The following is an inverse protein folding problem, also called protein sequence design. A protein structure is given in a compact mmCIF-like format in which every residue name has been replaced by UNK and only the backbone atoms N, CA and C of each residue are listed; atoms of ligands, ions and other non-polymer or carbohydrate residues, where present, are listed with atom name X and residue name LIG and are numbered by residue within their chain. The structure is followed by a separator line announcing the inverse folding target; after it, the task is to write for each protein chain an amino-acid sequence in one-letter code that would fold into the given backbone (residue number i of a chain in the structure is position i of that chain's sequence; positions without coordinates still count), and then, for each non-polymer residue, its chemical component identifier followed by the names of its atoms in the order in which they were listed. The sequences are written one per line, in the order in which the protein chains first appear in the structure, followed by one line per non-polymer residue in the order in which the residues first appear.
data_IF_998921720805
#
_entry.id   IF_998921720805
#
_cell.length_a   1.000
_cell.length_b   1.000
_cell.length_c   1.000
_cell.angle_alpha   90.00
_cell.angle_beta   90.00
_cell.angle_gamma   90.00
#
_symmetry.space_group_name_H-M   'P 1'
#
loop_
_entity.id
_entity.type
_entity.pdbx_description
1 polymer ?
#
# COMPACT_ATOMS: atom_id res chain seq x y z
N UNK A 1 -3.00 -16.18 15.20
CA UNK A 1 -3.48 -15.55 16.42
C UNK A 1 -2.40 -14.10 16.10
N UNK A 2 -2.60 -13.59 17.14
CA UNK A 2 -1.72 -12.30 17.70
C UNK A 2 -1.19 -11.31 16.39
N UNK A 3 -1.86 -11.36 15.32
CA UNK A 3 -0.90 -10.69 13.84
C UNK A 3 -1.26 -8.91 14.36
N UNK A 4 -2.54 -8.37 14.54
CA UNK A 4 -2.82 -7.32 14.76
C UNK A 4 -2.27 -6.83 16.36
N UNK A 5 -1.73 -7.51 16.88
CA UNK A 5 -0.74 -7.44 17.99
C UNK A 5 0.73 -6.50 17.53
N UNK A 6 1.17 -7.37 17.07
CA UNK A 6 2.55 -7.39 16.06
C UNK A 6 2.42 -5.95 15.24
N UNK A 7 1.27 -5.88 14.15
CA UNK A 7 0.90 -4.65 13.52
C UNK A 7 0.64 -3.37 14.74
N UNK A 8 -0.16 -3.42 15.27
CA UNK A 8 -0.16 -2.38 17.09
C UNK A 8 1.10 -1.93 17.34
N UNK A 9 2.04 -2.59 17.69
CA UNK A 9 3.27 -2.34 18.23
C UNK A 9 4.33 -1.78 17.18
N UNK A 10 4.39 -2.16 16.28
CA UNK A 10 5.38 -1.45 14.98
C UNK A 10 4.78 -0.30 14.23
N UNK A 11 3.44 -0.16 14.57
CA UNK A 11 3.04 1.25 13.52
C UNK A 11 2.27 2.03 14.78
N UNK A 12 2.24 2.99 13.94
CA UNK A 12 2.37 4.82 14.27
C UNK A 12 0.54 4.55 14.32
N UNK A 13 -0.20 3.76 13.12
CA UNK A 13 -1.55 4.02 13.27
C UNK A 13 -2.73 3.17 13.93
N UNK A 14 -3.57 3.10 13.90
CA UNK A 14 -4.44 2.08 14.65
C UNK A 14 -5.11 1.10 13.90
N UNK A 15 -4.06 0.19 13.66
CA UNK A 15 -4.67 -0.40 12.59
C UNK A 15 -6.07 -2.04 13.64
N UNK A 16 -6.03 -1.57 14.80
CA UNK A 16 -7.82 -2.06 15.17
C UNK A 16 -9.22 -1.72 14.78
N UNK A 17 -9.02 -0.59 13.52
CA UNK A 17 -9.59 -0.12 13.52
C UNK A 17 -10.01 -0.66 11.89
N UNK A 18 -9.25 -1.38 11.76
CA UNK A 18 -9.39 -1.52 10.21
C UNK A 18 -10.50 -2.48 10.37
N UNK A 19 -11.24 -2.81 8.87
CA UNK A 19 -12.26 -3.78 8.61
C UNK A 19 -11.55 -4.95 7.50
N UNK A 20 -11.95 -6.05 7.40
CA UNK A 20 -11.84 -6.92 5.90
C UNK A 20 -11.88 -5.92 5.18
N UNK A 21 -11.05 -5.83 4.08
CA UNK A 21 -10.90 -5.05 2.88
C UNK A 21 -10.83 -3.62 2.77
N UNK A 22 -10.49 -3.39 3.86
CA UNK A 22 -9.56 -1.83 4.54
C UNK A 22 -8.32 -1.91 4.31
N UNK A 23 -7.69 -0.77 3.78
CA UNK A 23 -6.45 -0.53 4.06
C UNK A 23 -5.55 1.08 4.92
N UNK A 24 -4.63 1.31 5.18
CA UNK A 24 -4.75 2.29 6.18
C UNK A 24 -3.04 2.69 6.03
N UNK A 25 -3.62 4.03 6.29
CA UNK A 25 -1.61 4.49 6.34
C UNK A 25 -1.15 4.58 7.24
N UNK A 26 0.39 4.29 7.61
CA UNK A 26 0.79 4.41 8.60
C UNK A 26 2.34 4.37 8.76
N UNK A 27 3.04 4.64 9.79
CA UNK A 27 4.61 4.39 9.34
C UNK A 27 5.08 3.70 10.46
N UNK A 28 6.35 2.86 10.76
CA UNK A 28 7.24 2.30 11.29
C UNK A 28 7.84 3.10 12.00
N UNK A 29 7.59 3.51 13.33
CA UNK A 29 8.80 4.41 14.09
C UNK A 29 9.83 3.36 14.98
N UNK A 30 11.11 4.12 14.63
CA UNK A 30 12.25 3.38 15.28
C UNK A 30 12.06 3.82 16.94
N UNK A 31 13.13 3.12 17.54
CA UNK A 31 13.22 3.56 18.86
C UNK A 31 13.36 5.09 19.49
N UNK A 32 13.91 5.69 18.35
CA UNK A 32 14.45 7.28 18.81
C UNK A 32 13.38 7.86 18.33
N UNK A 33 12.22 7.63 17.63
CA UNK A 33 11.24 8.09 16.91
C UNK A 33 11.12 8.78 15.53
N UNK A 34 12.16 8.35 15.31
CA UNK A 34 12.40 8.45 13.77
C UNK A 34 11.58 7.50 12.88
N UNK A 35 11.28 8.11 11.49
CA UNK A 35 10.66 6.92 10.45
C UNK A 35 11.63 5.94 10.04
N UNK A 36 11.38 4.56 10.38
CA UNK A 36 11.73 3.34 9.57
C UNK A 36 11.56 3.44 8.33
N UNK A 37 10.36 3.54 7.79
CA UNK A 37 9.40 3.66 6.75
C UNK A 37 8.17 4.06 6.52
N UNK A 38 7.47 4.03 5.65
CA UNK A 38 6.35 4.73 5.65
C UNK A 38 5.34 3.60 4.86
N UNK A 39 4.27 3.19 5.29
CA UNK A 39 3.65 1.73 4.16
C UNK A 39 2.26 2.42 4.34
N UNK A 40 1.73 1.32 3.61
CA UNK A 40 -0.10 0.58 3.83
C UNK A 40 -0.32 -0.56 4.37
N UNK A 41 -0.98 -0.49 5.43
CA UNK A 41 -1.52 -1.77 5.86
C UNK A 41 -2.48 -2.07 5.68
N UNK A 42 -2.81 -3.06 5.34
CA UNK A 42 -3.97 -4.02 4.47
C UNK A 42 -4.67 -5.22 5.52
N UNK A 43 -5.91 -5.15 6.39
CA UNK A 43 -6.90 -5.91 6.63
C UNK A 43 -7.23 -6.77 6.00
N UNK A 44 -6.55 -8.17 5.53
CA UNK A 44 -7.42 -9.15 4.76
C UNK A 44 -8.38 -10.01 5.52
N UNK A 45 -7.62 -10.33 6.67
CA UNK A 45 -8.81 -10.95 7.82
C UNK A 45 -8.91 -10.41 9.13
N UNK A 46 -9.20 -9.86 9.47
CA UNK A 46 -9.53 -9.04 11.29
C UNK A 46 -8.79 -10.05 11.67
N UNK A 47 -7.94 -9.42 12.77
CA UNK A 47 -6.60 -10.34 14.05
C UNK A 47 -6.46 -11.41 13.37
N UNK A 48 -6.51 -11.74 12.25
CA UNK A 48 -5.46 -12.69 11.63
C UNK A 48 -4.46 -12.64 10.43
N UNK A 49 -4.54 -11.82 9.38
CA UNK A 49 -4.23 -11.90 8.00
C UNK A 49 -3.90 -10.41 7.92
N UNK A 50 -2.75 -9.89 7.49
CA UNK A 50 -2.73 -8.41 7.28
C UNK A 50 -1.71 -8.25 5.96
N UNK A 51 -1.91 -7.93 5.02
CA UNK A 51 -0.75 -7.48 3.88
C UNK A 51 -0.53 -6.01 4.80
N UNK A 52 1.28 -6.04 4.27
CA UNK A 52 2.16 -4.55 4.61
C UNK A 52 2.69 -4.35 3.19
N UNK A 53 2.54 -3.10 2.33
CA UNK A 53 3.17 -2.85 1.47
C UNK A 53 4.16 -1.44 1.61
N UNK A 54 5.13 -2.15 1.56
CA UNK A 54 6.46 -1.06 2.01
C UNK A 54 7.45 -0.80 0.71
N UNK A 55 7.90 0.66 0.76
CA UNK A 55 8.98 0.99 -0.15
C UNK A 55 9.61 -0.08 -0.43
N UNK A 56 9.89 -0.55 -2.21
CA UNK A 56 10.82 -1.47 -2.34
C UNK A 56 12.07 -1.05 -2.18
N UNK A 57 12.59 -0.22 -2.06
CA UNK A 57 14.36 0.20 -1.60
C UNK A 57 14.15 -0.37 0.18
N UNK A 58 13.11 -0.25 0.80
CA UNK A 58 13.12 -0.69 2.01
C UNK A 58 12.94 -1.88 2.52
N UNK A 59 12.77 -2.90 1.32
CA UNK A 59 12.26 -4.33 1.77
C UNK A 59 13.03 -5.16 2.81
N UNK A 60 14.07 -5.30 3.06
CA UNK A 60 14.91 -6.02 3.62
C UNK A 60 14.89 -5.10 5.06
N UNK A 61 15.09 -3.91 5.34
CA UNK A 61 15.10 -3.27 6.70
C UNK A 61 14.20 -3.57 7.19
N UNK A 62 12.83 -3.24 6.38
CA UNK A 62 11.80 -3.16 7.27
C UNK A 62 11.01 -4.18 7.70
N UNK A 63 12.11 -6.00 7.15
CA UNK A 63 11.66 -6.98 7.08
C UNK A 63 12.54 -7.08 8.58
N UNK A 64 13.70 -7.32 8.91
CA UNK A 64 14.64 -7.06 9.71
C UNK A 64 14.19 -5.75 10.76
N UNK A 65 13.23 -5.24 10.62
CA UNK A 65 12.94 -4.78 11.46
C UNK A 65 11.48 -4.93 12.43
N UNK A 66 11.00 -5.76 11.81
CA UNK A 66 9.69 -6.46 11.91
C UNK A 66 9.53 -7.47 12.66
N UNK A 67 10.44 -8.44 12.40
CA UNK A 67 11.15 -9.38 12.72
C UNK A 67 12.19 -9.20 14.17
N UNK A 68 12.24 -8.59 14.02
CA UNK A 68 13.21 -7.95 15.95
C UNK A 68 12.23 -7.85 16.41
N UNK A 69 11.26 -7.08 16.15
CA UNK A 69 10.19 -6.92 16.98
C UNK A 69 8.65 -7.84 17.15
N UNK A 70 8.70 -9.10 16.17
CA UNK A 70 8.02 -9.86 16.19
C UNK A 70 8.21 -11.00 17.34
N UNK A 71 7.96 -10.53 19.00
CA UNK A 71 7.60 -11.30 19.71
C UNK A 71 6.22 -12.21 20.20
N UNK A 72 5.62 -12.07 19.59
CA UNK A 72 4.31 -12.35 18.98
C UNK A 72 4.10 -13.66 18.45
N UNK A 73 5.31 -14.64 18.16
CA UNK A 73 5.34 -15.92 17.41
C UNK A 73 4.36 -15.26 15.83
N UNK A 74 4.22 -14.37 15.77
CA UNK A 74 2.97 -14.06 13.95
C UNK A 74 4.37 -14.60 13.06
N UNK A 75 3.34 -15.51 12.57
CA UNK A 75 3.99 -16.26 10.77
C UNK A 75 3.66 -14.91 9.70
N UNK A 76 5.30 -14.81 9.18
CA UNK A 76 5.40 -13.43 8.52
C UNK A 76 6.05 -14.33 6.45
N UNK A 77 5.95 -13.52 5.82
CA UNK A 77 5.84 -14.42 4.65
C UNK A 77 6.08 -12.91 3.98
N UNK A 78 7.79 -12.93 3.41
CA UNK A 78 7.75 -12.13 2.29
C UNK A 78 7.64 -12.40 0.60
N UNK A 79 6.92 -11.55 0.44
CA UNK A 79 5.80 -12.31 -1.14
C UNK A 79 6.00 -11.27 -1.68
N UNK A 80 7.24 -10.53 -1.58
CA UNK A 80 7.92 -8.81 -2.83
C UNK A 80 7.73 -9.48 -4.08
N UNK A 81 8.85 -10.56 -4.19
CA UNK A 81 9.32 -11.55 -5.38
C UNK A 81 8.87 -12.09 -6.41
N UNK A 82 7.57 -12.42 -5.70
CA UNK A 82 6.23 -12.84 -6.19
C UNK A 82 5.28 -12.07 -6.73
N UNK A 83 5.27 -10.99 -5.96
CA UNK A 83 3.99 -9.96 -6.30
C UNK A 83 3.75 -8.77 -7.35
N UNK A 84 3.50 -8.96 -8.47
CA UNK A 84 3.44 -7.40 -9.00
C UNK A 84 2.57 -6.87 -8.68
N UNK A 85 2.82 -5.17 -8.72
CA UNK A 85 2.30 -3.92 -8.59
C UNK A 85 2.31 -2.96 -9.98
N UNK A 86 0.98 -2.76 -10.18
CA UNK A 86 0.81 -1.38 -10.96
C UNK A 86 -0.37 -0.89 -10.81
N UNK A 87 0.12 0.89 -10.68
CA UNK A 87 -0.64 1.78 -9.94
C UNK A 87 -1.57 2.33 -11.41
N UNK A 88 -2.54 2.45 -11.83
CA UNK A 88 -3.31 3.17 -13.12
C UNK A 88 -4.03 4.18 -12.35
N UNK A 89 -3.84 5.76 -12.06
CA UNK A 89 -4.31 6.55 -11.46
C UNK A 89 -4.88 7.56 -12.74
N UNK A 90 -5.17 8.44 -12.32
CA UNK A 90 -6.34 9.75 -12.94
C UNK A 90 -7.54 9.64 -12.55
N UNK A 91 -8.53 10.81 -13.46
CA UNK A 91 -9.71 10.52 -13.31
C UNK A 91 -10.78 10.00 -14.04
N UNK A 92 -9.71 9.23 -14.92
CA UNK A 92 -10.29 7.87 -15.72
C UNK A 92 -10.16 6.63 -15.32
N UNK A 93 -9.14 6.28 -14.81
CA UNK A 93 -8.53 5.21 -14.72
C UNK A 93 -9.87 4.21 -14.09
N UNK A 94 -10.39 4.38 -13.26
CA UNK A 94 -11.70 3.48 -12.79
C UNK A 94 -12.51 3.12 -14.08
N UNK A 95 -12.69 4.08 -14.94
CA UNK A 95 -13.51 3.92 -16.08
C UNK A 95 -13.18 3.08 -17.75
N UNK A 96 -11.71 2.92 -17.57
CA UNK A 96 -10.75 2.46 -18.35
C UNK A 96 -10.47 1.02 -17.97
N UNK A 97 -10.43 1.18 -16.69
CA UNK A 97 -10.49 -0.51 -15.94
C UNK A 97 -11.60 -1.19 -15.81
N UNK A 98 -12.83 -0.58 -15.77
CA UNK A 98 -14.43 -1.43 -15.89
C UNK A 98 -14.21 -2.37 -16.49
N UNK A 99 -13.95 -2.48 -17.99
CA UNK A 99 -14.65 -3.49 -18.74
C UNK A 99 -13.63 -4.87 -18.55
N UNK A 100 -12.41 -4.71 -17.71
CA UNK A 100 -11.18 -5.20 -17.94
C UNK A 100 -11.65 -6.57 -16.45
N UNK A 101 -12.24 -5.75 -15.67
CA UNK A 101 -12.86 -6.76 -14.16
C UNK A 101 -13.79 -7.12 -13.90
N UNK A 102 -14.42 -8.03 -12.87
CA UNK A 102 -15.56 -8.51 -12.25
C UNK A 102 -15.98 -7.54 -10.87
N UNK A 103 -14.68 -6.51 -10.74
CA UNK A 103 -15.00 -5.79 -9.61
C UNK A 103 -15.51 -4.63 -10.23
N UNK A 104 -16.40 -4.19 -8.59
CA UNK A 104 -17.46 -2.72 -9.05
C UNK A 104 -15.95 -1.51 -8.54
N UNK A 105 -15.07 -1.15 -9.91
CA UNK A 105 -14.10 -0.60 -9.38
C UNK A 105 -14.41 1.12 -9.09
N UNK A 106 -15.59 1.60 -10.08
CA UNK A 106 -16.26 2.67 -9.92
C UNK A 106 -17.27 2.87 -8.39
N UNK A 107 -17.35 2.21 -7.83
CA UNK A 107 -17.63 2.39 -6.53
C UNK A 107 -17.11 1.86 -5.59
N UNK A 108 -15.89 1.35 -5.35
CA UNK A 108 -14.73 1.07 -4.60
C UNK A 108 -14.36 2.41 -4.10
N UNK A 109 -14.50 2.37 -2.56
CA UNK A 109 -13.91 3.36 -1.45
C UNK A 109 -12.69 3.94 -1.31
N UNK A 110 -12.50 5.03 -1.39
CA UNK A 110 -10.80 5.37 -1.02
C UNK A 110 -10.24 4.23 0.15
N UNK A 111 -9.19 4.14 0.33
CA UNK A 111 -8.55 2.94 0.95
C UNK A 111 -9.59 1.87 1.35
N UNK A 112 -10.15 1.31 0.36
CA UNK A 112 -10.73 -0.24 0.56
C UNK A 112 -10.15 -0.69 -0.59
N UNK A 113 -10.18 -2.08 -0.55
CA UNK A 113 -9.78 -3.11 -1.87
C UNK A 113 -10.40 -4.49 -1.67
N UNK A 114 -10.59 -5.16 -2.84
CA UNK A 114 -11.33 -6.29 -2.94
C UNK A 114 -10.66 -6.87 -4.24
N UNK A 115 -10.69 -8.18 -3.96
CA UNK A 115 -10.06 -9.41 -5.07
C UNK A 115 -11.29 -10.01 -5.57
N UNK A 116 -10.64 -10.04 -6.78
CA UNK A 116 -11.93 -10.82 -8.21
C UNK A 116 -10.40 -11.08 -9.47
N UNK A 117 -11.10 -11.40 -10.64
CA UNK A 117 -10.91 -11.43 -11.69
C UNK A 117 -10.21 -10.16 -12.25
N UNK A 118 -9.15 -10.25 -13.12
CA UNK A 118 -8.87 -8.64 -13.74
C UNK A 118 -8.01 -9.20 -15.40
N UNK A 119 -8.57 -8.63 -16.16
CA UNK A 119 -8.39 -9.81 -17.59
C UNK A 119 -7.79 -10.77 -17.76
N UNK A 120 -8.60 -11.47 -17.05
CA UNK A 120 -8.71 -12.54 -17.09
C UNK A 120 -7.97 -13.68 -16.01
N UNK A 121 -7.34 -12.58 -15.19
CA UNK A 121 -6.29 -13.28 -14.38
C UNK A 121 -7.03 -13.34 -13.04
N UNK A 122 -7.04 -14.58 -11.88
CA UNK A 122 -7.61 -14.50 -11.37
C UNK A 122 -6.94 -13.80 -9.90
N UNK A 123 -7.82 -13.68 -8.59
CA UNK A 123 -6.98 -13.12 -7.59
C UNK A 123 -6.47 -12.26 -7.56
N UNK A 124 -6.47 -11.20 -8.64
CA UNK A 124 -6.15 -9.95 -8.78
C UNK A 124 -6.67 -9.06 -7.28
N UNK A 125 -6.06 -8.18 -6.39
CA UNK A 125 -6.34 -7.15 -5.40
C UNK A 125 -6.40 -5.68 -6.64
N UNK A 126 -7.26 -5.59 -6.08
CA UNK A 126 -8.16 -4.41 -6.33
C UNK A 126 -8.11 -3.20 -5.33
N UNK A 127 -7.26 -2.15 -5.48
CA UNK A 127 -7.29 -1.18 -4.23
C UNK A 127 -7.41 0.06 -4.42
N UNK A 128 -8.44 0.87 -4.15
CA UNK A 128 -8.47 2.29 -4.34
C UNK A 128 -7.76 3.19 -3.29
N UNK A 129 -6.39 2.76 -3.47
CA UNK A 129 -5.47 3.72 -3.34
C UNK A 129 -4.46 4.32 -4.74
N UNK A 130 -3.41 5.08 -4.07
CA UNK A 130 -2.94 5.90 -4.90
C UNK A 130 -1.64 6.79 -4.40
N UNK A 131 -0.84 7.11 -5.57
CA UNK A 131 0.38 8.22 -5.01
C UNK A 131 0.12 9.66 -5.51
N UNK A 132 -0.99 9.88 -6.13
CA UNK A 132 -1.23 11.47 -7.31
C UNK A 132 -2.22 12.00 -6.81
N UNK A 133 -2.94 11.70 -6.04
CA UNK A 133 -4.31 12.66 -5.59
C UNK A 133 -5.11 12.61 -6.80
N UNK A 134 -4.89 12.05 -7.41
CA UNK A 134 -5.89 12.38 -8.85
C UNK A 134 -6.80 10.71 -9.08
N UNK A 135 -7.21 10.34 -7.94
CA UNK A 135 -7.82 9.01 -8.17
C UNK A 135 -7.07 8.00 -9.16
N UNK A 136 -7.92 7.12 -9.66
CA UNK A 136 -7.35 5.88 -9.68
C UNK A 136 -7.33 4.22 -8.50
N UNK A 137 -6.89 3.08 -8.64
CA UNK A 137 -6.15 1.95 -8.30
C UNK A 137 -4.66 1.73 -8.18
N UNK A 138 -4.68 0.90 -7.70
CA UNK A 138 -3.23 0.05 -7.29
C UNK A 138 -3.78 -1.46 -7.64
N UNK A 139 -3.12 -2.82 -7.83
CA UNK A 139 -3.49 -3.65 -8.17
C UNK A 139 -2.22 -4.52 -8.27
N UNK A 140 -2.24 -5.46 -7.47
CA UNK A 140 -1.77 -6.60 -6.69
C UNK A 140 -1.97 -8.18 -7.01
N UNK A 141 -0.75 -8.84 -7.85
CA UNK A 141 -1.01 -9.85 -8.49
C UNK A 141 0.34 -10.76 -8.34
N UNK A 142 -0.11 -12.20 -8.29
CA UNK A 142 1.31 -12.67 -8.76
C UNK A 142 1.68 -12.85 -10.21
N UNK A 143 2.46 -12.82 -10.67
CA UNK A 143 3.35 -13.14 -12.61
C UNK A 143 3.25 -14.77 -12.45
N UNK A 144 2.04 -15.40 -12.12
CA UNK A 144 2.34 -16.97 -12.77
C UNK A 144 1.66 -16.70 -14.50
N UNK A 145 2.49 -18.06 -15.21
CA UNK A 145 1.63 -17.61 -17.04
C UNK A 145 1.84 -16.36 -17.31
N UNK A 146 2.51 -15.72 -17.25
CA UNK A 146 2.80 -14.17 -17.84
C UNK A 146 1.86 -13.24 -17.77
N UNK A 147 1.24 -13.28 -16.33
CA UNK A 147 -0.07 -12.49 -15.48
C UNK A 147 0.51 -10.97 -16.19
N UNK A 148 1.94 -10.72 -15.77
CA UNK A 148 1.78 -9.39 -15.68
C UNK A 148 1.67 -8.63 -17.13
N UNK A 149 2.61 -9.44 -18.20
CA UNK A 149 2.44 -8.67 -19.56
C UNK A 149 1.18 -8.80 -20.07
N UNK A 150 0.03 -9.84 -19.63
CA UNK A 150 -1.52 -9.75 -20.12
C UNK A 150 -2.24 -8.47 -19.42
N UNK A 151 -1.86 -8.51 -18.07
CA UNK A 151 -2.75 -7.51 -17.46
C UNK A 151 -2.27 -6.06 -17.89
N UNK A 152 -1.28 -5.74 -18.22
CA UNK A 152 -0.32 -4.58 -19.03
C UNK A 152 -1.20 -4.04 -20.28
N UNK A 153 -0.99 -5.60 -21.16
CA UNK A 153 -1.54 -5.60 -22.57
C UNK A 153 -2.79 -5.10 -22.79
N UNK A 154 -3.65 -5.89 -21.65
CA UNK A 154 -5.10 -5.69 -21.60
C UNK A 154 -5.07 -3.99 -21.15
N UNK A 155 -4.78 -3.35 -20.29
CA UNK A 155 -4.86 -2.46 -19.72
C UNK A 155 -4.61 -1.45 -20.66
N UNK A 156 -3.14 -1.65 -21.77
CA UNK A 156 -2.86 -0.48 -22.92
C UNK A 156 -3.94 -0.50 -23.75
N UNK A 157 -4.38 -1.79 -24.13
CA UNK A 157 -5.53 -2.04 -25.38
C UNK A 157 -6.88 -1.16 -24.92
N UNK A 158 -7.32 -1.04 -24.13
CA UNK A 158 -8.44 -0.39 -23.50
C UNK A 158 -8.21 1.09 -23.23
N UNK A 159 -7.30 1.61 -22.65
CA UNK A 159 -6.84 2.71 -22.30
C UNK A 159 -6.00 3.95 -23.15
N UNK A 160 -5.11 3.00 -24.07
CA UNK A 160 -4.47 4.05 -24.89
C UNK A 160 -5.13 4.57 -25.41
N UNK A 161 -6.76 4.45 -26.74
CA UNK A 161 -6.91 5.10 -27.33
C UNK A 161 -7.84 6.17 -26.40
N UNK A 162 -8.24 5.84 -25.49
CA UNK A 162 -8.93 7.21 -24.57
C UNK A 162 -8.00 8.04 -23.42
N UNK A 163 -6.17 7.97 -24.31
CA UNK A 163 -5.34 8.98 -23.37
C UNK A 163 -4.54 8.69 -22.50
N UNK A 164 -4.92 6.94 -22.10
CA UNK A 164 -3.61 6.76 -21.02
C UNK A 164 -2.33 6.72 -21.90
N UNK A 165 -1.53 6.65 -20.52
CA UNK A 165 -0.08 6.62 -21.15
C UNK A 165 0.86 5.98 -19.97
N UNK A 166 2.01 5.10 -20.70
CA UNK A 166 2.89 5.04 -19.55
C UNK A 166 3.62 6.04 -19.11
N UNK A 167 3.98 6.37 -17.61
CA UNK A 167 4.35 7.23 -16.99
C UNK A 167 6.02 6.25 -16.57
N UNK A 168 6.91 7.28 -16.09
CA UNK A 168 8.27 7.11 -15.34
C UNK A 168 7.74 7.94 -13.94
N UNK A 169 8.71 7.27 -13.23
CA UNK A 169 9.26 7.64 -11.92
C UNK A 169 9.41 9.33 -11.56
N UNK A 170 9.74 10.15 -12.65
CA UNK A 170 9.50 11.41 -12.89
C UNK A 170 8.28 12.00 -12.58
N UNK A 171 6.87 11.01 -13.23
CA UNK A 171 5.74 11.78 -12.81
C UNK A 171 5.23 11.63 -11.96
N UNK A 172 6.09 10.05 -11.14
CA UNK A 172 5.39 9.90 -9.77
C UNK A 172 5.83 10.72 -8.43
N UNK A 173 7.02 11.65 -8.76
CA UNK A 173 7.57 12.29 -7.62
C UNK A 173 6.95 14.05 -7.86
N UNK A 174 6.64 14.30 -9.07
CA UNK A 174 6.31 15.23 -8.96
C UNK A 174 4.39 15.57 -8.78
N UNK A 175 3.77 14.29 -8.75
CA UNK A 175 2.63 14.46 -8.63
C UNK A 175 2.23 14.42 -7.21
N UNK A 176 2.99 13.37 -6.58
CA UNK A 176 3.04 12.87 -5.30
C UNK A 176 3.47 14.32 -4.56
N UNK A 177 4.45 14.89 -4.84
CA UNK A 177 4.93 16.27 -3.89
C UNK A 177 4.10 17.21 -4.09
N UNK A 178 3.37 17.83 -5.56
CA UNK A 178 1.78 18.60 -5.45
C UNK A 178 1.38 18.36 -4.29
N UNK A 179 0.80 17.35 -3.83
CA UNK A 179 -0.10 16.69 -3.18
C UNK A 179 0.44 16.95 -1.32
N UNK A 180 1.59 17.10 -1.40
CA UNK A 180 2.41 16.83 -0.35
C UNK A 180 2.00 15.79 0.56
N UNK A 181 2.16 14.27 -0.22
CA UNK A 181 3.16 13.03 -0.21
C UNK A 181 4.36 13.03 0.18
N UNK A 182 4.73 12.38 1.39
CA UNK A 182 6.12 12.07 1.72
C UNK A 182 6.59 11.17 0.75
N UNK A 183 7.96 11.24 0.52
CA UNK A 183 8.78 10.09 -0.18
C UNK A 183 9.79 10.15 1.02
N UNK A 184 10.39 8.31 1.40
CA UNK A 184 11.07 8.11 1.88
C UNK A 184 12.26 8.57 1.39
N UNK A 185 13.59 8.60 2.23
CA UNK A 185 14.18 9.03 1.91
C UNK A 185 14.91 10.37 1.30
N UNK A 186 13.53 11.43 0.86
CA UNK A 186 13.92 12.49 0.44
C UNK A 186 13.08 13.46 1.96
N UNK A 187 12.00 13.23 2.05
CA UNK A 187 11.55 14.15 3.13
C UNK A 187 10.75 13.49 4.82
N UNK A 188 11.19 12.12 4.88
CA UNK A 188 10.75 11.50 5.52
C UNK A 188 12.31 10.19 6.03
N UNK A 189 12.81 10.19 7.05
CA UNK A 189 13.80 8.96 7.02
C UNK A 189 14.20 8.75 8.91
N UNK A 190 14.75 7.72 9.15
CA UNK A 190 14.93 7.71 10.53
C UNK A 190 15.52 8.48 11.50
N UNK A 191 15.78 10.01 11.15
CA UNK A 191 16.26 10.71 11.62
C UNK A 191 15.07 11.95 12.18
N UNK A 192 13.95 12.02 11.04
CA UNK A 192 12.38 12.28 11.25
C UNK A 192 11.07 11.90 11.84
N UNK A 193 10.78 12.75 13.02
CA UNK A 193 9.42 12.30 13.39
C UNK A 193 8.71 12.26 12.93
N UNK A 194 6.97 10.69 12.72
CA UNK A 194 6.31 11.84 12.37
C UNK A 194 5.60 13.01 12.48
N UNK A 195 5.65 13.70 13.82
CA UNK A 195 5.21 14.74 13.96
C UNK A 195 5.87 15.74 13.04
N UNK A 196 7.10 16.14 12.84
CA UNK A 196 7.96 16.91 12.20
C UNK A 196 7.49 16.31 11.04
N UNK A 197 7.05 15.53 10.32
CA UNK A 197 6.91 15.30 8.90
C UNK A 197 5.33 15.73 8.62
N UNK A 198 4.35 16.35 9.43
CA UNK A 198 3.42 16.83 8.94
C UNK A 198 2.37 15.26 9.30
N UNK A 199 2.90 13.85 9.93
CA UNK A 199 2.30 12.86 10.35
C UNK A 199 1.54 12.33 11.33
N UNK A 200 1.13 13.19 12.19
CA UNK A 200 0.35 13.48 13.14
C UNK A 200 -0.52 12.71 13.37
N UNK A 201 -2.02 12.80 11.77
CA UNK A 201 -3.21 12.43 11.76
C UNK A 201 -3.14 10.90 11.99
N UNK A 202 -1.65 10.21 10.90
CA UNK A 202 -1.44 8.65 11.63
C UNK A 202 -0.67 8.76 12.88
N UNK A 203 -0.10 9.12 13.65
CA UNK A 203 -0.01 8.96 15.39
C UNK A 203 -0.47 8.82 16.09
N UNK A 204 -1.24 7.45 16.64
CA UNK A 204 -2.65 7.65 17.60
C UNK A 204 -2.08 7.06 18.70
N UNK A 205 -1.12 8.53 19.87
CA UNK A 205 -1.11 8.09 21.29
C UNK A 205 -2.13 7.26 22.13
N UNK A 206 -3.07 6.90 21.53
CA UNK A 206 -4.06 6.15 22.70
C UNK A 206 -3.99 4.94 22.70
N UNK A 207 -2.61 4.60 21.79
CA UNK A 207 -2.40 2.77 21.44
C UNK A 207 -1.06 2.99 22.19
N UNK A 208 -0.59 1.80 22.40
CA UNK A 208 1.10 1.29 22.97
C UNK A 208 1.53 0.88 21.05
N UNK A 209 2.80 1.99 20.89
CA UNK A 209 3.49 1.47 19.70
C UNK A 209 5.02 1.93 20.06
N UNK A 210 6.08 1.50 19.45
CA UNK A 210 7.78 2.17 19.11
C UNK A 210 7.92 3.28 19.23
N UNK A 211 8.66 3.69 20.59
CA UNK A 211 9.34 5.18 20.60
C UNK A 211 7.65 6.14 20.95
N UNK A 212 6.33 5.46 21.26
CA UNK A 212 5.39 6.26 22.05
C UNK A 212 5.90 7.46 22.49
N UNK A 213 6.77 7.44 23.74
CA UNK A 213 7.27 7.99 24.89
C UNK A 213 7.95 9.22 24.36
#
# INVERSE_FOLDING_TARGET
ENALDLIQRITSNDAAKLKPGQAQYSCLPNEDGGIVDDLLVYCIEENKVYMLVVNASNIEKDWNWITKHNTYNVEMHNISDKTCLLAIQGPNATKILEPLTDIDVLNLKYYTFTKGTFAGVKNVLVSATGYTGAGGVEIYFEDNDGAAEKIWDAIFAEGGPKGMKPIGLGARDTLRLEMGFCLYGNDIDDTTSPMEAGLGWITKFTKEFTAKE
#
